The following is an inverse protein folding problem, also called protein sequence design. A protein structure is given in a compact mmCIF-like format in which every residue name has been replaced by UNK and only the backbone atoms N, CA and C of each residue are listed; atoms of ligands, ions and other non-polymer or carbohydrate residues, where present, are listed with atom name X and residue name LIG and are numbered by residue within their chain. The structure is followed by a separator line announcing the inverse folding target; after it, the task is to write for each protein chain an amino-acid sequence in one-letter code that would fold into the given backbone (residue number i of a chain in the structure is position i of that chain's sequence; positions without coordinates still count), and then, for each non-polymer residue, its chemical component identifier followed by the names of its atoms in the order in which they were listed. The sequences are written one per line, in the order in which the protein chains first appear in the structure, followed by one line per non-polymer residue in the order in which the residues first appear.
data_IF_896749724416
#
_entry.id   IF_896749724416
#
_cell.length_a   1.000
_cell.length_b   1.000
_cell.length_c   1.000
_cell.angle_alpha   90.00
_cell.angle_beta   90.00
_cell.angle_gamma   90.00
#
_symmetry.space_group_name_H-M   'P 1'
#
loop_
_entity.id
_entity.type
_entity.pdbx_description
1 polymer ?
#
# COMPACT_ATOMS: atom_id res chain seq x y z
N UNK A 1 -5.98 -8.25 13.43
CA UNK A 1 -4.89 -7.69 12.55
C UNK A 1 -5.66 -7.42 11.56
N UNK A 2 -4.45 -6.68 11.08
CA UNK A 2 -5.10 -5.71 9.69
C UNK A 2 -5.46 -6.75 8.64
N UNK A 3 -4.45 -7.74 8.12
CA UNK A 3 -4.84 -8.91 7.19
C UNK A 3 -6.30 -9.40 7.37
N UNK A 4 -6.48 -9.72 8.56
CA UNK A 4 -7.72 -10.28 9.24
C UNK A 4 -9.29 -9.54 8.43
N UNK A 5 -8.66 -8.26 9.10
CA UNK A 5 -9.61 -7.66 8.30
C UNK A 5 -10.09 -7.35 7.02
N UNK A 6 -9.52 -7.15 6.20
CA UNK A 6 -9.15 -6.94 4.70
C UNK A 6 -9.76 -8.49 4.37
N UNK A 7 -9.41 -9.50 4.65
CA UNK A 7 -9.68 -10.81 4.22
C UNK A 7 -11.31 -11.02 4.76
N UNK A 8 -11.94 -10.31 5.63
CA UNK A 8 -13.16 -10.49 5.58
C UNK A 8 -13.73 -9.61 4.85
N UNK A 9 -13.31 -8.17 4.63
CA UNK A 9 -13.97 -6.93 3.85
C UNK A 9 -13.99 -7.88 2.14
N UNK A 10 -13.33 -8.62 1.79
CA UNK A 10 -13.11 -9.15 0.38
C UNK A 10 -13.65 -10.75 0.34
N UNK A 11 -13.78 -11.28 1.55
CA UNK A 11 -14.43 -12.45 0.99
C UNK A 11 -15.37 -12.94 0.68
N UNK A 12 -16.57 -11.87 0.45
CA UNK A 12 -17.61 -11.87 0.09
C UNK A 12 -18.24 -12.09 -1.32
N UNK A 13 -17.43 -11.33 -1.88
CA UNK A 13 -16.79 -10.76 -3.30
C UNK A 13 -15.75 -11.30 -4.21
N UNK A 14 -15.32 -12.98 -4.49
CA UNK A 14 -14.18 -13.34 -4.64
C UNK A 14 -14.02 -13.02 -6.45
N UNK A 15 -15.15 -13.22 -6.98
CA UNK A 15 -15.07 -12.85 -8.10
C UNK A 15 -15.33 -11.51 -8.82
N UNK A 16 -15.91 -10.60 -8.01
CA UNK A 16 -16.58 -8.91 -7.86
C UNK A 16 -15.04 -8.03 -8.11
N UNK A 17 -15.47 -7.28 -8.61
CA UNK A 17 -14.93 -5.89 -8.74
C UNK A 17 -14.95 -5.24 -7.53
N UNK A 18 -13.58 -4.87 -7.27
CA UNK A 18 -13.76 -4.37 -5.59
C UNK A 18 -13.45 -2.79 -6.09
N UNK A 19 -14.14 -1.77 -5.09
CA UNK A 19 -13.32 -0.01 -5.19
C UNK A 19 -12.50 -0.09 -4.40
N UNK A 20 -11.22 -0.19 -4.81
CA UNK A 20 -10.17 -0.13 -3.59
C UNK A 20 -10.00 1.59 -2.77
N UNK A 21 -10.41 2.54 -3.28
CA UNK A 21 -10.39 3.43 -2.95
C UNK A 21 -11.38 2.88 -1.16
N UNK A 22 -12.62 2.59 -1.41
CA UNK A 22 -13.20 2.19 -0.46
C UNK A 22 -12.22 1.46 0.89
N UNK A 23 -12.11 0.61 0.45
CA UNK A 23 -11.63 -0.41 1.28
C UNK A 23 -9.56 -0.07 1.65
N UNK A 24 -8.91 0.85 0.98
CA UNK A 24 -7.97 1.16 1.35
C UNK A 24 -8.03 2.54 2.91
N UNK A 25 -8.91 3.25 2.88
CA UNK A 25 -9.36 4.25 3.60
C UNK A 25 -9.30 3.47 5.08
N UNK A 26 -9.76 2.24 5.14
CA UNK A 26 -10.36 1.60 6.36
C UNK A 26 -8.50 0.82 6.84
N UNK A 27 -7.95 0.40 5.83
CA UNK A 27 -6.76 -0.20 5.96
C UNK A 27 -5.87 0.68 6.17
N UNK A 28 -5.56 2.14 5.50
CA UNK A 28 -5.14 3.04 6.05
C UNK A 28 -4.85 3.72 7.60
N UNK A 29 -6.00 3.82 7.91
CA UNK A 29 -6.26 3.80 9.46
C UNK A 29 -6.01 3.05 10.45
N UNK A 30 -6.28 1.69 9.81
CA UNK A 30 -5.72 0.42 11.12
C UNK A 30 -4.33 0.42 11.17
N UNK A 31 -3.75 0.55 9.95
CA UNK A 31 -2.35 0.17 10.06
C UNK A 31 -1.82 1.35 10.54
N UNK A 32 -1.92 2.15 10.64
CA UNK A 32 -1.40 3.34 11.33
C UNK A 32 -1.69 3.48 12.77
N UNK A 33 -2.62 3.61 13.37
CA UNK A 33 -2.83 2.94 14.37
C UNK A 33 -2.49 2.01 15.14
N UNK A 34 -2.30 0.91 14.53
CA UNK A 34 -1.65 -0.65 14.86
C UNK A 34 0.02 -0.08 15.09
N UNK A 35 0.62 0.41 14.23
CA UNK A 35 1.79 0.65 14.01
C UNK A 35 2.49 1.72 14.94
N UNK A 36 1.40 2.85 15.27
CA UNK A 36 1.83 3.53 16.29
C UNK A 36 0.47 3.86 17.66
N UNK A 37 0.28 3.10 18.69
CA UNK A 37 -1.03 3.24 19.18
C UNK A 37 -1.01 4.76 20.14
N UNK A 38 0.37 5.04 20.22
CA UNK A 38 0.43 6.31 21.48
C UNK A 38 0.73 7.61 20.72
N UNK A 39 1.10 7.36 19.43
CA UNK A 39 1.07 8.96 18.44
C UNK A 39 0.14 9.19 17.56
N UNK A 40 0.21 10.62 17.05
CA UNK A 40 -0.25 11.26 16.58
C UNK A 40 0.31 11.10 15.13
N UNK A 41 -0.23 10.14 14.14
CA UNK A 41 -0.11 10.23 13.08
C UNK A 41 -0.99 10.02 11.85
N UNK A 42 -1.03 11.18 10.80
CA UNK A 42 -2.04 11.87 10.34
C UNK A 42 -1.93 10.97 9.00
N UNK A 43 -2.71 10.69 8.23
CA UNK A 43 -2.50 9.65 6.91
C UNK A 43 -3.62 10.62 6.31
N UNK A 44 -3.09 10.39 4.71
CA UNK A 44 -3.67 11.30 3.47
C UNK A 44 -3.73 10.50 2.27
N UNK A 45 -4.75 10.23 1.60
CA UNK A 45 -4.99 9.66 0.53
C UNK A 45 -5.30 10.31 -0.48
N UNK A 46 -3.97 10.44 -1.79
CA UNK A 46 -4.71 11.27 -3.11
C UNK A 46 -4.49 10.32 -3.71
N UNK A 47 -5.23 10.88 -4.75
CA UNK A 47 -5.80 10.01 -6.05
C UNK A 47 -6.65 9.24 -5.63
N UNK A 48 -6.64 8.28 -6.71
CA UNK A 48 -7.53 6.74 -6.87
C UNK A 48 -7.48 5.80 -7.03
N UNK A 49 -7.19 4.42 -6.90
CA UNK A 49 -6.75 3.19 -7.47
C UNK A 49 -7.82 2.90 -8.17
N UNK A 50 -9.12 2.99 -8.05
CA UNK A 50 -9.85 2.73 -8.75
C UNK A 50 -10.40 1.55 -8.77
N UNK A 51 -11.67 0.57 -9.55
CA UNK A 51 -12.09 -0.85 -9.37
C UNK A 51 -11.20 -1.65 -9.94
N UNK A 52 -10.45 -2.54 -9.01
CA UNK A 52 -9.94 -3.85 -9.46
C UNK A 52 -10.66 -5.44 -8.97
N UNK A 53 -9.98 -6.27 -9.35
CA UNK A 53 -10.30 -7.51 -9.01
C UNK A 53 -10.00 -7.40 -7.59
N UNK A 54 -10.47 -9.28 -6.97
CA UNK A 54 -10.66 -9.14 -5.59
C UNK A 54 -9.02 -9.88 -5.10
N UNK A 55 -8.73 -10.39 -5.97
CA UNK A 55 -7.50 -11.03 -5.90
C UNK A 55 -6.15 -10.12 -5.90
N UNK A 56 -6.18 -9.02 -7.14
CA UNK A 56 -5.25 -7.40 -6.93
C UNK A 56 -6.02 -6.49 -5.49
N UNK A 57 -7.07 -6.28 -4.92
CA UNK A 57 -7.50 -5.87 -3.93
C UNK A 57 -6.37 -6.41 -2.76
N UNK A 58 -6.36 -8.04 -2.85
CA UNK A 58 -6.29 -8.47 -1.28
C UNK A 58 -4.43 -8.26 -1.95
N UNK A 59 -3.47 -8.09 -2.77
CA UNK A 59 -2.27 -8.29 -2.65
C UNK A 59 -2.44 -6.67 -2.49
N UNK A 60 -2.90 -5.86 -2.64
CA UNK A 60 -2.72 -4.62 -2.86
C UNK A 60 -3.03 -4.28 -1.38
N UNK A 61 -4.25 -4.34 -0.76
CA UNK A 61 -4.27 -4.41 1.07
C UNK A 61 -2.96 -4.55 1.79
N UNK A 62 -2.66 -6.00 1.22
CA UNK A 62 -1.34 -6.68 2.32
C UNK A 62 -0.44 -5.77 1.89
N UNK A 63 0.30 -5.34 0.57
CA UNK A 63 1.62 -4.60 0.32
C UNK A 63 1.63 -3.44 1.37
N UNK A 64 0.35 -2.51 1.02
CA UNK A 64 0.08 -1.11 1.45
C UNK A 64 -0.14 -0.90 2.62
N UNK A 65 -0.45 -2.16 3.29
CA UNK A 65 -0.42 -2.26 4.75
C UNK A 65 1.15 -2.34 5.71
N UNK A 66 1.58 -3.22 5.04
CA UNK A 66 3.22 -3.56 5.73
C UNK A 66 4.02 -1.85 4.79
N UNK A 67 3.81 -1.50 4.09
CA UNK A 67 4.42 0.30 3.29
C UNK A 67 4.18 0.93 4.43
N UNK A 68 2.37 1.20 4.84
CA UNK A 68 2.38 2.10 6.08
C UNK A 68 2.86 2.21 7.17
N UNK A 69 2.43 0.60 7.65
CA UNK A 69 2.85 0.23 8.76
C UNK A 69 4.96 0.59 8.99
N UNK A 70 5.72 0.35 7.82
CA UNK A 70 7.32 0.63 8.08
C UNK A 70 7.59 2.22 7.95
N UNK A 71 5.97 2.88 7.10
CA UNK A 71 6.91 4.19 7.21
C UNK A 71 6.31 5.01 8.42
N UNK A 72 5.38 4.05 9.17
CA UNK A 72 4.86 4.69 10.61
C UNK A 72 6.26 3.97 11.43
N UNK A 73 6.40 2.92 11.65
CA UNK A 73 7.20 2.99 12.63
C UNK A 73 8.64 2.88 12.08
N UNK A 74 9.36 3.08 10.96
CA UNK A 74 10.88 2.92 10.67
C UNK A 74 10.68 4.50 10.35
N UNK A 75 10.39 5.26 9.36
CA UNK A 75 10.44 6.11 9.12
C UNK A 75 9.93 7.32 9.48
N UNK A 76 9.18 7.65 10.82
CA UNK A 76 8.65 8.46 11.64
C UNK A 76 9.04 8.14 13.02
N UNK A 77 9.70 7.03 12.76
CA UNK A 77 10.15 5.87 14.06
C UNK A 77 9.94 6.40 15.74
N UNK A 78 8.21 6.37 15.33
CA UNK A 78 7.18 6.58 16.51
C UNK A 78 7.11 7.76 17.37
N UNK A 79 7.30 9.25 16.15
CA UNK A 79 7.28 10.26 16.33
C UNK A 79 6.28 10.91 15.69
N UNK A 80 5.22 11.75 16.12
CA UNK A 80 4.23 12.16 14.97
C UNK A 80 4.59 12.94 13.43
N UNK A 81 3.73 12.38 12.99
CA UNK A 81 3.86 12.75 11.68
C UNK A 81 3.04 12.57 10.59
N UNK A 82 3.50 12.63 9.00
CA UNK A 82 2.17 12.57 7.84
C UNK A 82 2.84 11.02 7.16
N UNK A 83 1.91 10.31 6.77
CA UNK A 83 1.96 9.28 6.32
C UNK A 83 1.08 9.69 4.43
N UNK A 84 1.32 10.17 3.50
CA UNK A 84 0.61 10.14 2.24
C UNK A 84 0.79 8.96 1.36
N UNK A 85 -0.32 8.14 0.81
CA UNK A 85 -0.14 7.99 -0.28
C UNK A 85 -0.74 8.43 -1.32
N UNK A 86 0.08 8.36 -2.37
CA UNK A 86 -0.57 8.91 -3.75
C UNK A 86 -0.98 7.54 -4.65
N UNK A 87 -1.96 7.76 -5.47
CA UNK A 87 -2.27 6.81 -6.53
C UNK A 87 -2.50 7.10 -7.68
N UNK A 88 -2.26 7.21 -8.80
CA UNK A 88 -2.65 7.28 -10.06
C UNK A 88 -2.83 6.21 -10.98
N UNK A 89 -3.49 6.05 -11.47
CA UNK A 89 -4.35 4.95 -12.10
C UNK A 89 -4.65 5.30 -13.47
N UNK A 90 -4.25 4.77 -14.32
CA UNK A 90 -4.33 4.58 -16.09
C UNK A 90 -4.77 3.10 -16.49
N UNK A 91 -6.04 3.21 -17.04
CA UNK A 91 -6.19 1.96 -17.40
C UNK A 91 -5.93 0.83 -16.59
N UNK A 92 -4.71 0.02 -17.05
CA UNK A 92 -4.19 -1.19 -16.17
C UNK A 92 -3.03 -0.92 -15.73
N UNK A 93 -2.66 0.47 -15.91
CA UNK A 93 -1.21 1.17 -15.12
C UNK A 93 -1.96 1.67 -14.05
N UNK A 94 -1.26 1.52 -12.51
CA UNK A 94 -1.13 1.61 -11.61
C UNK A 94 0.09 2.26 -10.76
N UNK A 95 0.42 3.31 -10.09
CA UNK A 95 1.86 4.31 -9.72
C UNK A 95 1.15 4.37 -8.13
N UNK A 96 1.80 3.72 -7.43
CA UNK A 96 1.40 4.16 -6.38
C UNK A 96 2.75 4.76 -5.39
N UNK A 97 2.56 5.55 -4.31
CA UNK A 97 3.80 6.29 -3.70
C UNK A 97 2.99 6.08 -2.15
N UNK A 98 3.91 5.76 -1.45
CA UNK A 98 3.89 5.93 -0.08
C UNK A 98 5.18 6.68 0.57
N UNK A 99 4.22 7.67 1.12
CA UNK A 99 5.47 8.74 1.18
C UNK A 99 5.55 9.11 3.28
N UNK A 100 6.69 8.85 3.43
CA UNK A 100 6.67 9.72 4.91
C UNK A 100 7.38 11.03 5.16
N UNK A 101 7.43 11.75 6.09
CA UNK A 101 7.71 12.89 6.72
C UNK A 101 8.59 12.98 7.57
N UNK A 102 9.32 11.73 7.92
CA UNK A 102 10.01 11.41 9.01
C UNK A 102 11.64 12.18 8.33
N UNK A 103 12.63 11.18 9.42
CA UNK A 103 13.89 11.19 9.09
C UNK A 103 14.38 10.38 7.94
N UNK A 104 13.85 9.40 7.41
CA UNK A 104 13.98 8.86 6.77
C UNK A 104 14.53 7.95 6.65
N UNK A 105 14.65 6.23 6.13
CA UNK A 105 15.63 5.02 6.39
C UNK A 105 16.92 4.77 5.12
N UNK A 106 17.94 4.41 6.01
CA UNK A 106 18.72 3.90 4.80
C UNK A 106 17.96 2.69 4.14
N UNK A 107 18.45 2.62 2.61
CA UNK A 107 17.38 1.79 2.08
C UNK A 107 17.50 0.38 2.61
N UNK A 108 19.50 0.25 2.98
CA UNK A 108 19.46 -0.96 3.73
C UNK A 108 18.46 -1.64 4.48
N UNK A 109 18.13 -0.95 5.38
CA UNK A 109 17.54 -1.31 6.66
C UNK A 109 15.97 -1.97 5.96
N UNK A 110 15.76 -0.92 5.28
CA UNK A 110 14.08 -1.10 4.77
C UNK A 110 14.05 -2.63 4.09
N UNK A 111 15.12 -2.81 3.41
CA UNK A 111 15.35 -4.04 2.30
C UNK A 111 15.45 -5.72 3.35
N UNK A 112 15.84 -5.38 4.46
CA UNK A 112 16.10 -7.00 5.11
C UNK A 112 15.26 -7.96 6.30
N UNK A 113 13.80 -7.06 5.90
CA UNK A 113 13.05 -7.30 7.08
C UNK A 113 12.13 -8.59 6.04
N UNK A 114 11.27 -9.44 7.11
CA UNK A 114 9.97 -10.39 6.55
C UNK A 114 9.47 -9.87 5.51
N UNK A 115 8.67 -8.66 6.09
CA UNK A 115 7.68 -8.00 5.63
C UNK A 115 7.86 -7.36 3.84
N UNK A 116 9.33 -7.02 4.01
CA UNK A 116 9.42 -6.33 2.91
C UNK A 116 10.16 -7.89 1.97
N UNK A 117 9.95 -8.42 2.52
CA UNK A 117 10.55 -9.70 1.42
C UNK A 117 8.96 -10.38 0.81
N UNK A 118 7.84 -10.26 1.66
CA UNK A 118 6.63 -10.49 1.10
C UNK A 118 6.26 -9.49 -0.03
N UNK A 119 6.45 -8.14 0.53
CA UNK A 119 6.22 -6.69 -0.07
C UNK A 119 6.60 -7.18 -1.86
N UNK A 120 7.87 -7.25 -1.94
CA UNK A 120 8.25 -7.80 -3.10
C UNK A 120 8.23 -8.53 -4.21
N UNK A 121 7.53 -9.67 -2.89
CA UNK A 121 7.29 -11.03 -3.81
C UNK A 121 5.55 -10.95 -4.63
N UNK A 122 4.70 -9.81 -3.79
CA UNK A 122 3.57 -9.83 -4.02
C UNK A 122 3.74 -8.69 -5.46
N UNK A 123 4.70 -8.07 -5.22
CA UNK A 123 4.80 -6.94 -6.20
C UNK A 123 5.14 -7.10 -7.70
N UNK A 124 5.89 -8.08 -7.34
CA UNK A 124 6.32 -8.88 -8.97
C UNK A 124 5.63 -9.91 -9.23
N UNK A 125 4.76 -10.72 -8.61
CA UNK A 125 4.13 -11.54 -8.76
C UNK A 125 2.30 -11.35 -9.48
N UNK A 126 1.37 -10.98 -7.73
CA UNK A 126 0.49 -10.64 -8.07
C UNK A 126 0.23 -9.28 -8.98
N UNK A 127 0.92 -7.93 -8.67
CA UNK A 127 1.01 -6.87 -9.52
C UNK A 127 1.61 -6.68 -10.50
N UNK A 128 2.48 -7.44 -10.59
CA UNK A 128 3.58 -7.30 -12.10
C UNK A 128 3.93 -6.00 -12.07
N UNK A 129 4.97 -5.67 -11.11
CA UNK A 129 5.23 -4.59 -10.87
C UNK A 129 6.74 -4.50 -10.27
N UNK A 130 7.29 -3.57 -10.31
CA UNK A 130 8.10 -3.10 -9.50
C UNK A 130 8.45 -1.94 -8.12
N UNK A 131 9.22 -2.21 -7.45
CA UNK A 131 8.84 -1.50 -6.66
C UNK A 131 10.60 -0.86 -5.97
N UNK A 132 10.40 0.67 -5.85
CA UNK A 132 11.80 1.24 -5.13
C UNK A 132 11.44 1.98 -3.93
N UNK A 133 12.92 2.16 -3.30
CA UNK A 133 12.90 3.06 -1.79
C UNK A 133 13.91 3.84 -2.26
N UNK A 134 12.84 5.41 -2.32
CA UNK A 134 13.65 6.83 -2.68
C UNK A 134 13.91 7.58 -1.53
N UNK A 135 14.82 8.25 -1.19
CA UNK A 135 15.19 9.20 0.12
C UNK A 135 13.80 10.83 -0.43
N UNK A 136 13.20 11.61 -0.33
CA UNK A 136 12.73 12.52 -0.45
C UNK A 136 13.80 13.41 0.00
N UNK A 137 14.02 14.88 -0.67
CA UNK A 137 14.74 15.95 -0.29
C UNK A 137 14.58 16.59 0.64
N UNK A 138 13.71 16.87 1.17
CA UNK A 138 12.94 17.48 2.60
C UNK A 138 12.94 16.26 3.80
N UNK A 139 13.53 15.30 3.57
CA UNK A 139 13.26 14.08 4.81
C UNK A 139 12.29 13.05 4.55
N UNK A 140 12.98 11.74 4.81
CA UNK A 140 11.89 11.00 4.83
C UNK A 140 11.91 10.44 3.41
N UNK A 141 10.91 9.30 3.58
CA UNK A 141 11.16 8.45 2.03
C UNK A 141 10.21 8.42 1.20
N UNK A 142 10.10 7.53 -0.18
CA UNK A 142 9.17 7.50 -1.12
C UNK A 142 9.32 6.27 -1.58
N UNK A 143 8.12 5.47 -1.23
CA UNK A 143 8.68 3.75 -1.66
C UNK A 143 7.74 4.15 -2.95
N UNK A 144 7.86 3.84 -3.90
CA UNK A 144 7.14 3.80 -5.40
C UNK A 144 7.02 2.40 -6.03
N UNK A 145 5.78 1.91 -6.36
CA UNK A 145 5.06 0.79 -7.10
C UNK A 145 4.97 1.36 -8.07
N UNK A 146 5.19 0.73 -9.44
CA UNK A 146 4.57 0.75 -10.37
C UNK A 146 4.16 -0.55 -10.70
N UNK A 147 2.80 -1.06 -10.86
CA UNK A 147 2.20 -2.20 -10.95
C UNK A 147 1.28 -2.05 -12.25
N UNK A 148 1.17 -3.44 -13.07
CA UNK A 148 0.29 -3.50 -14.04
C UNK A 148 -1.04 -4.44 -14.05
N UNK A 149 -2.31 -4.00 -13.53
CA UNK A 149 -3.51 -4.56 -13.53
C UNK A 149 -4.16 -5.50 -14.37
N UNK A 150 -4.79 -6.59 -13.55
CA UNK A 150 -5.49 -7.40 -14.42
C UNK A 150 -6.76 -6.59 -14.98
N UNK A 151 -7.43 -6.80 -16.27
CA UNK A 151 -8.58 -6.41 -16.76
C UNK A 151 -9.37 -7.94 -16.64
N UNK A 152 -10.00 -8.27 -15.98
CA UNK A 152 -10.44 -10.06 -16.56
C UNK A 152 -12.11 -9.55 -16.82
N UNK A 153 -12.67 -8.56 -16.25
CA UNK A 153 -14.20 -8.17 -16.95
C UNK A 153 -14.59 -7.93 -17.81
N UNK A 154 -13.70 -7.60 -18.67
CA UNK A 154 -13.66 -7.32 -20.27
C UNK A 154 -13.91 -8.75 -20.75
N UNK A 155 -13.15 -9.62 -20.62
CA UNK A 155 -13.20 -11.26 -21.08
C UNK A 155 -14.14 -11.64 -20.91
N UNK A 156 -14.98 -11.72 -20.02
CA UNK A 156 -16.05 -12.29 -18.90
C UNK A 156 -17.35 -12.18 -20.00
N UNK A 157 -17.39 -10.97 -20.47
CA UNK A 157 -18.59 -10.49 -21.59
C UNK A 157 -18.46 -10.96 -23.00
N UNK A 158 -17.46 -11.33 -23.42
CA UNK A 158 -16.92 -11.73 -24.46
C UNK A 158 -17.31 -13.32 -24.79
#
# INVERSE_FOLDING_TARGET
TTIATVHDALSHNVNERVDFDDVFSSVLRMAAVVASPTGQVSTVLEGSFGVVDADTAQALATVLAELVTNAVEHGLDGRDGRVTVKACRDEDRLEVHVMDDGAGLAPDTLMTGLGTRIVTTLVRGELRGVIDWEPLSGGGTDVVIHARLHQRAARAEA
#
